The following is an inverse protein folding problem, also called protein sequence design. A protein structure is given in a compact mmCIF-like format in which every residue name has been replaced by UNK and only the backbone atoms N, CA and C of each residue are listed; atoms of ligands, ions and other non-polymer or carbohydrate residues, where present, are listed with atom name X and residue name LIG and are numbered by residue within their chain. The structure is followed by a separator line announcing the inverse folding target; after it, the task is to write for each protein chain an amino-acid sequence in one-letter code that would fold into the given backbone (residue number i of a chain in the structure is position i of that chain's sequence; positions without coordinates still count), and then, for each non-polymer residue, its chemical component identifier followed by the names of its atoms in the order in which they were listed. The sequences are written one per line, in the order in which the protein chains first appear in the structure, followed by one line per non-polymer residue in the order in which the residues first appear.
data_IF_055570188202
#
_entry.id   IF_055570188202
#
_cell.length_a   1.000
_cell.length_b   1.000
_cell.length_c   1.000
_cell.angle_alpha   90.00
_cell.angle_beta   90.00
_cell.angle_gamma   90.00
#
_symmetry.space_group_name_H-M   'P 1'
#
loop_
_entity.id
_entity.type
_entity.pdbx_description
1 polymer ?
#
# COMPACT_ATOMS: atom_id res chain seq x y z
N UNK A 1 -28.35 -23.99 13.56
CA UNK A 1 -29.67 -24.17 14.37
C UNK A 1 -30.86 -23.07 14.23
N UNK A 2 -32.09 -23.34 13.90
CA UNK A 2 -33.06 -22.82 13.79
C UNK A 2 -33.25 -21.63 13.37
N UNK A 3 -33.90 -21.97 11.94
CA UNK A 3 -35.24 -21.68 11.20
C UNK A 3 -36.53 -20.80 12.58
N UNK A 4 -36.49 -19.48 11.93
CA UNK A 4 -37.64 -18.27 13.00
C UNK A 4 -38.04 -17.73 12.04
N UNK A 5 -39.46 -18.37 11.94
CA UNK A 5 -40.38 -17.85 11.29
C UNK A 5 -41.07 -16.80 12.56
N UNK A 6 -41.65 -15.57 11.53
CA UNK A 6 -41.79 -15.22 12.66
C UNK A 6 -43.33 -13.95 11.43
N UNK A 7 -44.26 -14.35 11.48
CA UNK A 7 -45.48 -13.93 11.16
C UNK A 7 -45.53 -12.41 12.38
N UNK A 8 -46.21 -11.89 11.61
CA UNK A 8 -47.32 -10.31 12.64
C UNK A 8 -46.23 -8.83 12.01
N UNK A 9 -47.12 -8.08 11.83
CA UNK A 9 -47.01 -6.82 11.87
C UNK A 9 -46.02 -5.94 12.73
N UNK A 10 -44.57 -5.87 12.91
CA UNK A 10 -44.34 -4.78 13.60
C UNK A 10 -43.57 -3.90 13.14
N UNK A 11 -44.12 -2.39 13.42
CA UNK A 11 -42.89 -1.26 12.51
C UNK A 11 -41.35 -1.27 13.07
N UNK A 12 -41.30 -1.37 11.32
CA UNK A 12 -39.57 -1.15 11.78
C UNK A 12 -38.93 -0.42 12.59
N UNK A 13 -38.83 0.10 13.50
CA UNK A 13 -38.23 1.17 14.26
C UNK A 13 -36.67 1.21 13.32
N UNK A 14 -35.77 2.42 13.34
CA UNK A 14 -34.79 2.46 13.00
C UNK A 14 -33.69 1.97 13.94
N UNK A 15 -34.04 1.64 15.01
CA UNK A 15 -32.90 0.70 15.87
C UNK A 15 -32.86 -0.91 15.25
N UNK A 16 -33.65 -1.18 14.86
CA UNK A 16 -33.94 -2.06 14.52
C UNK A 16 -32.93 -2.61 13.44
N UNK A 17 -33.01 -1.74 12.40
CA UNK A 17 -31.50 -1.48 11.01
C UNK A 17 -29.96 -1.82 11.72
N UNK A 18 -29.77 -1.32 13.18
CA UNK A 18 -28.87 -0.99 13.62
C UNK A 18 -27.79 -1.99 13.94
N UNK A 19 -28.10 -3.87 13.60
CA UNK A 19 -27.81 -4.93 13.92
C UNK A 19 -27.45 -5.30 12.82
N UNK A 20 -27.28 -4.78 11.75
CA UNK A 20 -26.56 -5.38 10.09
C UNK A 20 -26.24 -4.54 9.60
N UNK A 21 -25.11 -3.71 10.33
CA UNK A 21 -23.85 -3.21 9.82
C UNK A 21 -22.98 -3.41 11.07
N UNK A 22 -22.10 -4.61 10.79
CA UNK A 22 -20.86 -4.86 11.46
C UNK A 22 -20.53 -5.55 10.30
N UNK A 23 -19.97 -4.64 9.94
CA UNK A 23 -19.08 -4.38 8.95
C UNK A 23 -18.00 -4.84 9.96
N UNK A 24 -17.79 -6.28 9.94
CA UNK A 24 -16.18 -6.78 10.11
C UNK A 24 -15.58 -6.75 8.64
N UNK A 25 -14.73 -5.22 8.96
CA UNK A 25 -13.31 -4.61 7.70
C UNK A 25 -13.47 -6.02 8.91
N UNK A 26 -12.64 -6.71 7.32
CA UNK A 26 -11.41 -7.61 7.02
C UNK A 26 -10.41 -6.29 7.00
N UNK A 27 -9.84 -5.57 8.48
CA UNK A 27 -8.97 -4.30 8.81
C UNK A 27 -8.18 -4.85 7.87
N UNK A 28 -7.88 -4.74 6.71
CA UNK A 28 -6.30 -5.20 5.79
C UNK A 28 -5.25 -4.41 6.53
N UNK A 29 -4.47 -5.21 7.88
CA UNK A 29 -4.01 -4.77 8.49
C UNK A 29 -4.99 -3.70 9.05
N UNK A 30 -5.44 -4.62 10.66
CA UNK A 30 -5.18 -3.72 11.75
C UNK A 30 -3.33 -3.43 11.86
N UNK A 31 -3.32 -1.97 11.65
CA UNK A 31 -1.55 -1.81 11.64
C UNK A 31 -1.59 -1.43 12.99
N UNK A 32 -2.27 -1.85 14.00
CA UNK A 32 -1.90 -1.93 15.28
C UNK A 32 -0.44 -2.15 16.05
N UNK A 33 0.04 -2.89 15.19
CA UNK A 33 1.33 -3.04 15.76
C UNK A 33 2.59 -2.31 15.06
N UNK A 34 2.16 -1.16 13.90
CA UNK A 34 3.17 -0.18 13.12
C UNK A 34 3.19 0.91 13.85
N UNK A 35 2.43 1.47 14.90
CA UNK A 35 2.82 2.78 15.70
C UNK A 35 3.39 2.43 16.90
N UNK A 36 4.36 1.53 16.92
CA UNK A 36 5.59 1.64 18.13
C UNK A 36 6.32 2.83 17.58
N UNK A 37 5.72 4.09 18.20
CA UNK A 37 6.88 4.91 18.13
C UNK A 37 8.33 4.60 19.18
N UNK A 38 9.11 3.56 18.66
CA UNK A 38 10.24 3.06 19.78
C UNK A 38 10.71 4.24 20.55
N UNK A 39 10.20 4.39 21.50
CA UNK A 39 10.64 5.37 22.53
C UNK A 39 12.16 4.68 23.44
N UNK A 40 12.37 3.65 22.62
CA UNK A 40 13.73 3.22 23.61
C UNK A 40 14.92 2.49 22.00
N UNK A 41 15.85 3.76 22.26
CA UNK A 41 17.07 2.76 21.23
C UNK A 41 17.25 1.88 22.02
N UNK A 42 16.68 0.35 21.47
CA UNK A 42 17.57 -0.41 22.32
C UNK A 42 18.02 -1.13 21.00
N UNK A 43 19.37 -2.35 21.36
CA UNK A 43 20.39 -2.56 20.98
C UNK A 43 19.40 -4.18 19.87
N UNK A 44 19.56 -4.17 18.71
CA UNK A 44 18.78 -5.63 18.19
C UNK A 44 19.47 -6.66 18.84
N UNK A 45 18.28 -7.34 18.96
CA UNK A 45 18.90 -9.20 18.90
C UNK A 45 18.98 -9.78 18.02
N UNK A 46 20.06 -10.66 18.39
CA UNK A 46 20.61 -11.94 17.83
C UNK A 46 19.22 -12.41 17.07
N UNK A 47 19.64 -12.43 15.78
CA UNK A 47 18.63 -13.58 15.00
C UNK A 47 18.97 -14.67 14.61
N UNK A 48 18.45 -16.14 15.00
CA UNK A 48 19.46 -17.55 15.23
C UNK A 48 18.92 -17.84 13.17
N UNK A 49 19.90 -18.03 13.04
CA UNK A 49 20.42 -18.65 11.46
C UNK A 49 20.92 -20.16 11.57
N UNK A 50 20.30 -21.44 11.30
CA UNK A 50 20.60 -22.61 11.98
C UNK A 50 21.78 -22.57 13.20
N UNK A 51 22.82 -22.85 12.95
CA UNK A 51 24.04 -22.44 13.98
C UNK A 51 24.76 -21.63 14.27
N UNK A 52 24.54 -20.10 13.71
CA UNK A 52 24.79 -19.20 13.68
C UNK A 52 23.90 -17.85 13.97
N UNK A 53 24.57 -17.07 14.39
CA UNK A 53 22.99 -15.71 14.82
C UNK A 53 23.98 -14.57 13.73
N UNK A 54 22.45 -14.00 13.22
CA UNK A 54 22.94 -13.06 12.26
C UNK A 54 22.37 -11.45 13.05
N UNK A 55 23.05 -10.66 12.50
CA UNK A 55 22.22 -9.01 12.72
C UNK A 55 20.66 -9.05 11.66
N UNK A 56 19.84 -8.56 12.60
CA UNK A 56 18.33 -8.71 11.89
C UNK A 56 18.13 -7.93 10.99
N UNK A 57 17.40 -8.03 9.98
CA UNK A 57 17.23 -6.00 9.13
C UNK A 57 15.67 -6.17 10.01
N UNK A 58 15.93 -5.11 10.40
CA UNK A 58 14.57 -4.49 11.37
C UNK A 58 14.42 -5.46 12.28
N UNK A 59 13.19 -4.88 13.07
CA UNK A 59 12.50 -5.79 14.68
C UNK A 59 12.50 -6.75 13.89
N UNK A 60 11.76 -7.29 12.89
CA UNK A 60 10.98 -8.49 12.51
C UNK A 60 12.11 -9.23 11.11
N UNK A 61 13.23 -8.70 11.18
CA UNK A 61 13.85 -9.17 10.54
C UNK A 61 13.62 -8.82 9.14
N UNK A 62 12.35 -8.39 8.46
CA UNK A 62 11.71 -8.30 7.21
C UNK A 62 11.57 -6.81 6.74
N UNK A 63 12.84 -5.55 7.47
CA UNK A 63 12.63 -4.41 6.98
C UNK A 63 12.83 -4.09 5.06
N UNK A 64 13.95 -4.70 4.67
CA UNK A 64 13.82 -4.32 3.60
C UNK A 64 12.26 -4.95 2.20
N UNK A 65 12.02 -6.00 2.80
CA UNK A 65 10.72 -6.56 2.40
C UNK A 65 9.63 -5.23 2.49
N UNK A 66 9.41 -4.66 4.09
CA UNK A 66 8.60 -3.65 3.84
C UNK A 66 8.80 -2.40 3.07
N UNK A 67 10.29 -2.08 2.56
CA UNK A 67 10.87 -1.27 1.73
C UNK A 67 10.19 -1.51 0.39
N UNK A 68 10.60 -1.98 0.27
CA UNK A 68 9.89 -2.68 -1.39
C UNK A 68 8.79 -2.96 -1.20
N UNK A 69 7.70 -3.48 -0.54
CA UNK A 69 6.30 -2.80 -0.32
C UNK A 69 5.40 -1.76 -0.16
N UNK A 70 6.40 -0.76 0.10
CA UNK A 70 6.02 0.24 0.60
C UNK A 70 6.15 1.16 -0.59
N UNK A 71 7.14 0.80 -1.24
CA UNK A 71 7.58 1.44 -3.04
C UNK A 71 6.36 1.21 -3.81
N UNK A 72 5.99 -0.25 -3.66
CA UNK A 72 4.84 -0.52 -5.08
C UNK A 72 3.80 -0.32 -4.59
N UNK A 73 3.42 -0.20 -3.51
CA UNK A 73 2.06 0.68 -2.78
C UNK A 73 1.69 1.60 -3.83
N UNK A 74 3.10 2.73 -3.57
CA UNK A 74 2.79 4.09 -3.68
C UNK A 74 3.36 4.10 -5.48
N UNK A 75 2.51 4.93 -6.21
CA UNK A 75 2.13 5.47 -6.88
C UNK A 75 3.43 5.99 -8.03
N UNK A 76 4.44 6.85 -7.13
CA UNK A 76 5.51 7.68 -8.20
C UNK A 76 6.96 6.79 -7.26
N UNK A 77 6.98 6.26 -6.06
CA UNK A 77 7.96 5.94 -5.21
C UNK A 77 9.09 5.37 -6.37
N UNK A 78 8.96 3.75 -6.53
CA UNK A 78 9.25 3.12 -7.57
C UNK A 78 9.78 3.91 -9.23
N UNK A 79 8.67 4.52 -9.70
CA UNK A 79 9.55 5.67 -10.72
C UNK A 79 10.40 6.64 -10.27
N UNK A 80 10.24 7.55 -9.25
CA UNK A 80 11.07 8.42 -8.32
C UNK A 80 12.75 7.75 -8.67
N UNK A 81 12.79 6.50 -8.19
CA UNK A 81 14.19 5.75 -7.61
C UNK A 81 15.23 5.14 -9.11
N UNK A 82 13.73 4.76 -9.72
CA UNK A 82 14.04 4.40 -11.14
C UNK A 82 14.86 5.57 -12.00
N UNK A 83 14.17 6.70 -11.66
CA UNK A 83 14.66 7.55 -12.76
C UNK A 83 16.06 7.91 -12.15
N UNK A 84 16.47 8.15 -10.75
CA UNK A 84 17.18 8.70 -10.05
C UNK A 84 19.08 7.81 -10.86
N UNK A 85 18.16 6.43 -10.29
CA UNK A 85 19.30 5.04 -11.19
C UNK A 85 19.52 5.59 -12.35
N UNK A 86 19.05 6.11 -13.35
CA UNK A 86 18.97 6.14 -14.87
C UNK A 86 19.97 7.41 -14.64
N UNK A 87 19.52 8.40 -13.90
CA UNK A 87 20.65 9.57 -14.37
C UNK A 87 22.08 9.39 -13.23
N UNK A 88 22.52 8.41 -12.62
CA UNK A 88 23.75 8.17 -11.84
C UNK A 88 24.20 7.23 -12.87
N UNK A 89 23.82 6.03 -13.81
CA UNK A 89 24.06 5.28 -14.05
C UNK A 89 24.65 6.50 -15.85
N UNK A 90 23.63 7.21 -16.50
CA UNK A 90 23.63 8.05 -17.62
C UNK A 90 24.27 7.46 -18.57
N UNK A 91 25.20 7.22 -19.13
CA UNK A 91 25.52 6.81 -20.24
C UNK A 91 26.35 5.57 -20.28
N UNK A 92 26.19 4.78 -19.41
CA UNK A 92 26.88 3.19 -18.68
C UNK A 92 28.65 3.62 -18.37
N UNK A 93 29.28 2.92 -18.14
CA UNK A 93 30.63 2.75 -17.19
C UNK A 93 31.97 3.15 -18.63
N UNK A 94 32.40 3.81 -18.05
CA UNK A 94 33.98 3.94 -19.09
C UNK A 94 35.21 4.49 -18.80
N UNK A 95 35.95 4.12 -18.90
CA UNK A 95 37.26 3.91 -18.37
C UNK A 95 38.41 4.44 -18.77
N UNK A 96 38.49 5.52 -17.14
CA UNK A 96 39.01 6.74 -17.27
C UNK A 96 40.44 6.85 -16.26
N UNK A 97 41.32 7.43 -16.37
CA UNK A 97 42.45 8.35 -15.59
C UNK A 97 42.27 9.52 -14.68
N UNK A 98 42.62 10.01 -13.78
CA UNK A 98 42.57 11.34 -13.44
C UNK A 98 43.97 11.49 -13.33
N UNK A 99 44.07 12.57 -14.12
CA UNK A 99 45.97 13.20 -14.74
C UNK A 99 45.69 14.76 -13.58
N UNK A 100 46.34 14.91 -13.32
CA UNK A 100 46.92 16.55 -12.47
C UNK A 100 47.58 17.28 -13.43
N UNK A 101 46.84 18.30 -14.94
CA UNK A 101 48.07 19.24 -15.57
C UNK A 101 47.05 20.35 -15.03
N UNK A 102 48.67 20.97 -14.79
CA UNK A 102 48.50 22.75 -14.33
C UNK A 102 47.67 22.66 -13.11
N UNK A 103 48.05 21.93 -11.96
CA UNK A 103 47.14 21.89 -11.04
C UNK A 103 45.56 21.72 -11.00
N UNK A 104 45.43 21.58 -12.04
CA UNK A 104 43.80 20.99 -12.68
C UNK A 104 43.51 19.58 -12.93
N UNK A 105 42.83 19.30 -12.10
CA UNK A 105 42.19 17.47 -12.01
C UNK A 105 41.48 17.59 -13.25
N UNK A 106 42.28 16.89 -14.74
CA UNK A 106 42.06 16.55 -15.83
C UNK A 106 41.17 14.94 -16.06
N UNK A 107 40.31 14.82 -16.25
CA UNK A 107 39.74 13.19 -16.89
C UNK A 107 39.94 12.68 -17.92
N UNK A 108 40.98 11.69 -18.05
CA UNK A 108 41.40 11.34 -19.26
C UNK A 108 40.65 9.79 -19.94
N UNK A 109 39.48 10.08 -20.76
CA UNK A 109 38.81 8.24 -20.67
C UNK A 109 39.95 7.41 -21.88
N UNK A 110 39.88 6.47 -21.48
CA UNK A 110 41.00 5.74 -22.10
C UNK A 110 40.28 4.14 -22.61
N UNK A 111 40.53 3.45 -23.28
CA UNK A 111 40.38 2.00 -23.64
C UNK A 111 41.39 0.99 -23.21
N UNK A 112 41.37 -0.18 -22.47
CA UNK A 112 42.12 -0.96 -22.23
C UNK A 112 41.22 -2.85 -22.57
N UNK A 113 42.10 -2.48 -23.68
CA UNK A 113 41.22 -4.35 -24.29
C UNK A 113 41.31 -5.28 -23.21
N UNK A 114 42.00 -5.35 -22.41
CA UNK A 114 42.48 -6.39 -21.28
C UNK A 114 40.79 -6.60 -20.28
N UNK A 115 40.61 -5.08 -20.28
CA UNK A 115 39.33 -4.60 -18.89
C UNK A 115 38.15 -4.75 -19.68
N UNK A 116 38.41 -4.59 -21.02
CA UNK A 116 36.66 -4.58 -21.86
C UNK A 116 36.61 -5.78 -22.20
N UNK A 117 38.01 -7.04 -22.40
CA UNK A 117 37.27 -8.46 -22.19
C UNK A 117 36.87 -9.07 -21.18
N UNK A 118 37.49 -8.23 -20.22
CA UNK A 118 36.77 -8.86 -18.69
C UNK A 118 35.70 -8.90 -18.31
N UNK A 119 35.30 -7.33 -18.58
CA UNK A 119 33.87 -6.72 -18.63
C UNK A 119 32.74 -7.53 -19.47
N UNK A 120 33.32 -7.66 -20.39
CA UNK A 120 32.43 -8.70 -21.89
C UNK A 120 32.17 -9.44 -21.73
N UNK A 121 33.35 -10.55 -20.95
CA UNK A 121 32.92 -11.61 -20.25
C UNK A 121 32.00 -12.02 -19.49
N UNK A 122 31.16 -11.56 -18.70
CA UNK A 122 29.89 -11.07 -17.84
C UNK A 122 29.38 -10.26 -17.91
N UNK A 123 27.83 -10.10 -17.40
CA UNK A 123 26.87 -8.85 -17.24
C UNK A 123 27.05 -7.65 -16.50
N UNK A 124 27.99 -7.26 -16.90
CA UNK A 124 28.46 -6.05 -15.52
C UNK A 124 27.29 -4.98 -16.32
N UNK A 125 26.89 -4.48 -16.76
CA UNK A 125 25.80 -3.92 -16.62
C UNK A 125 24.80 -3.96 -16.06
N UNK A 126 24.24 -4.78 -16.09
CA UNK A 126 22.78 -5.52 -15.39
C UNK A 126 23.24 -5.65 -13.97
N UNK A 127 24.60 -6.26 -13.49
CA UNK A 127 25.22 -5.91 -12.21
C UNK A 127 25.49 -4.45 -11.44
N UNK A 128 25.51 -3.36 -12.33
CA UNK A 128 25.43 -1.92 -11.89
C UNK A 128 24.43 -1.39 -11.57
N UNK A 129 23.78 -1.80 -12.21
CA UNK A 129 22.09 -1.75 -12.16
C UNK A 129 21.45 -1.42 -11.21
N UNK A 130 21.91 -3.08 -11.01
CA UNK A 130 20.79 -3.63 -9.79
C UNK A 130 21.68 -3.38 -8.52
N UNK A 131 22.71 -3.41 -8.55
CA UNK A 131 23.57 -2.79 -7.11
C UNK A 131 23.42 -0.82 -6.88
N UNK A 132 23.30 -0.36 -7.76
CA UNK A 132 22.50 1.06 -7.96
C UNK A 132 21.55 1.21 -7.13
N UNK A 133 20.40 0.41 -7.46
CA UNK A 133 19.15 -0.03 -7.14
C UNK A 133 18.69 -0.06 -5.45
N UNK A 134 19.76 -1.28 -5.32
CA UNK A 134 19.91 -1.40 -3.79
C UNK A 134 20.35 -0.48 -2.76
N UNK A 135 21.02 0.21 -3.49
CA UNK A 135 21.93 1.42 -2.57
C UNK A 135 20.92 2.27 -2.54
N UNK A 136 20.59 2.78 -3.76
CA UNK A 136 19.18 3.99 -3.56
C UNK A 136 18.01 3.09 -2.27
N UNK A 137 17.66 2.22 -2.59
CA UNK A 137 16.09 1.89 -2.15
C UNK A 137 17.07 1.90 -0.11
N UNK A 138 17.77 1.12 -0.36
CA UNK A 138 18.52 0.58 1.46
C UNK A 138 19.66 1.20 1.74
N UNK A 139 20.38 2.07 1.10
CA UNK A 139 21.68 2.62 1.46
C UNK A 139 22.88 1.46 1.94
N UNK A 140 22.65 0.41 0.71
CA UNK A 140 23.42 -0.86 1.49
C UNK A 140 22.86 -1.98 0.27
N UNK A 141 24.45 -2.52 0.46
CA UNK A 141 24.60 -3.16 -1.08
C UNK A 141 25.65 -4.50 -0.81
N UNK A 142 24.74 -5.81 -1.85
CA UNK A 142 25.75 -6.72 -1.68
C UNK A 142 26.35 -7.01 -2.95
N UNK A 143 27.81 -7.86 -3.10
CA UNK A 143 28.72 -8.32 -4.13
C UNK A 143 28.65 -9.16 -3.56
N UNK A 144 28.70 -10.26 -4.43
CA UNK A 144 29.26 -11.48 -4.86
C UNK A 144 30.76 -11.59 -5.07
N UNK A 145 32.08 -11.81 -5.13
CA UNK A 145 33.11 -11.90 -5.58
C UNK A 145 32.97 -13.89 -6.54
N UNK A 146 33.40 -13.72 -7.01
CA UNK A 146 33.70 -15.29 -7.59
C UNK A 146 35.34 -15.30 -8.70
N UNK A 147 35.91 -15.79 -7.35
CA UNK A 147 37.11 -16.05 -8.13
C UNK A 147 37.50 -17.08 -9.34
N UNK A 148 38.20 -17.27 -10.07
CA UNK A 148 38.73 -17.60 -11.44
C UNK A 148 39.00 -18.89 -10.64
N UNK A 149 39.09 -20.12 -11.69
CA UNK A 149 39.67 -21.40 -11.61
C UNK A 149 40.63 -22.12 -11.56
N UNK A 150 41.84 -20.37 -11.74
CA UNK A 150 43.01 -21.00 -12.06
C UNK A 150 43.93 -21.05 -10.50
N UNK A 151 42.95 -20.24 -9.70
CA UNK A 151 43.15 -20.15 -8.16
C UNK A 151 43.25 -21.49 -7.41
N UNK A 152 43.22 -22.48 -7.83
CA UNK A 152 42.79 -23.79 -7.77
C UNK A 152 43.73 -24.84 -7.80
N UNK A 153 44.88 -24.11 -8.65
CA UNK A 153 46.40 -24.71 -8.68
C UNK A 153 47.38 -23.88 -8.24
N UNK A 154 47.26 -22.22 -8.61
CA UNK A 154 48.11 -22.10 -7.86
C UNK A 154 47.61 -20.04 -7.12
N UNK A 155 47.57 -19.78 -5.97
CA UNK A 155 47.52 -19.14 -5.33
C UNK A 155 47.50 -17.73 -6.17
N UNK A 156 48.82 -17.68 -6.57
CA UNK A 156 49.47 -16.47 -7.45
C UNK A 156 49.18 -15.81 -8.59
N UNK A 157 48.19 -16.82 -9.10
CA UNK A 157 47.40 -15.98 -10.41
C UNK A 157 45.79 -16.03 -10.35
N UNK A 158 45.17 -16.10 -9.23
CA UNK A 158 43.77 -16.25 -8.86
C UNK A 158 43.17 -14.42 -8.69
N UNK A 159 42.77 -14.89 -10.00
CA UNK A 159 41.78 -12.88 -10.13
C UNK A 159 40.47 -13.58 -9.67
N UNK A 160 39.63 -12.42 -10.00
CA UNK A 160 38.49 -11.91 -9.78
C UNK A 160 37.75 -12.35 -11.26
N UNK A 161 37.09 -14.07 -11.48
CA UNK A 161 36.34 -13.41 -12.35
C UNK A 161 35.17 -12.81 -13.18
N UNK A 162 33.95 -12.88 -12.03
CA UNK A 162 33.20 -11.71 -12.28
C UNK A 162 32.76 -11.45 -11.31
N UNK A 163 31.48 -10.48 -11.06
CA UNK A 163 30.94 -10.27 -10.12
C UNK A 163 29.71 -10.36 -10.13
N UNK A 164 28.93 -10.33 -9.20
CA UNK A 164 27.03 -11.21 -8.67
C UNK A 164 26.96 -9.97 -7.96
N UNK A 165 25.55 -10.12 -8.18
CA UNK A 165 24.76 -8.77 -7.70
C UNK A 165 23.60 -9.88 -6.71
N UNK A 166 23.77 -9.75 -5.57
CA UNK A 166 22.30 -10.45 -4.10
C UNK A 166 21.97 -8.97 -3.82
N UNK A 167 20.17 -9.61 -3.89
CA UNK A 167 19.64 -8.69 -3.53
C UNK A 167 19.82 -8.53 -1.85
N UNK A 168 19.56 -7.13 -1.12
CA UNK A 168 20.07 -7.05 -0.40
C UNK A 168 18.58 -7.58 0.77
N UNK A 169 17.78 -7.46 0.19
CA UNK A 169 16.39 -8.63 0.78
C UNK A 169 16.93 -10.20 1.63
N UNK A 170 17.87 -10.61 0.76
CA UNK A 170 18.38 -11.77 1.09
C UNK A 170 19.47 -12.03 1.76
N UNK A 171 20.24 -10.99 1.81
CA UNK A 171 21.40 -10.92 2.80
C UNK A 171 21.83 -10.80 4.29
N UNK A 172 21.92 -11.31 4.87
CA UNK A 172 22.36 -10.66 6.72
C UNK A 172 23.66 -11.47 6.79
N UNK A 173 23.86 -10.08 8.02
CA UNK A 173 25.68 -10.50 8.41
C UNK A 173 25.23 -11.27 9.63
N UNK A 174 26.75 -11.68 9.59
CA UNK A 174 26.64 -12.76 10.38
C UNK A 174 27.23 -11.86 11.85
N UNK A 175 26.93 -12.30 13.61
CA UNK A 175 26.22 -11.10 14.24
C UNK A 175 27.89 -10.62 14.92
N UNK A 176 28.51 -9.80 14.63
CA UNK A 176 29.94 -9.07 14.76
C UNK A 176 30.66 -9.88 16.19
N UNK A 177 31.91 -10.29 15.66
CA UNK A 177 32.23 -10.58 17.03
C UNK A 177 32.71 -9.89 18.12
N UNK A 178 33.53 -10.22 19.04
CA UNK A 178 34.07 -9.03 20.09
C UNK A 178 34.74 -8.06 19.48
N UNK A 179 35.59 -7.61 18.55
CA UNK A 179 35.89 -6.47 17.66
C UNK A 179 35.06 -5.85 16.64
N UNK A 180 34.15 -6.41 16.77
CA UNK A 180 33.08 -5.84 16.07
C UNK A 180 33.49 -6.15 14.36
N UNK A 181 33.88 -7.21 13.91
CA UNK A 181 34.16 -7.95 12.93
C UNK A 181 32.67 -8.50 12.58
N UNK A 182 32.22 -8.55 11.14
CA UNK A 182 31.62 -9.27 10.72
C UNK A 182 32.48 -10.61 9.75
N UNK A 183 32.42 -11.88 10.48
CA UNK A 183 33.06 -12.69 9.49
C UNK A 183 32.41 -13.02 8.61
N UNK A 184 31.18 -12.94 8.41
CA UNK A 184 30.21 -13.60 6.66
C UNK A 184 28.95 -13.29 7.07
N UNK A 185 28.51 -13.18 5.50
CA UNK A 185 27.49 -12.92 4.75
C UNK A 185 26.81 -14.30 5.18
N UNK A 186 25.07 -14.31 5.25
CA UNK A 186 24.50 -15.33 4.86
C UNK A 186 23.23 -14.78 4.14
N UNK A 187 23.16 -15.66 3.19
CA UNK A 187 22.15 -15.40 1.61
C UNK A 187 20.90 -16.64 1.53
N UNK A 188 20.06 -16.45 2.29
CA UNK A 188 18.88 -16.61 2.20
C UNK A 188 16.99 -16.39 1.64
N UNK A 189 16.08 -17.00 1.63
CA UNK A 189 14.89 -16.25 1.60
C UNK A 189 14.22 -16.38 3.03
N UNK A 190 14.46 -14.77 3.11
CA UNK A 190 14.22 -14.36 5.04
C UNK A 190 12.61 -13.60 5.30
N UNK A 191 11.66 -14.42 3.90
CA UNK A 191 10.66 -13.98 3.87
C UNK A 191 9.63 -14.98 5.57
N UNK A 192 10.33 -16.84 5.14
CA UNK A 192 9.67 -17.27 6.06
C UNK A 192 11.06 -16.93 7.12
N UNK A 193 10.82 -16.88 8.52
CA UNK A 193 11.41 -16.92 9.65
C UNK A 193 12.22 -18.30 10.05
N UNK A 194 12.24 -19.52 8.97
CA UNK A 194 13.26 -20.70 9.22
C UNK A 194 13.16 -20.71 7.98
N UNK A 195 14.33 -20.45 7.22
CA UNK A 195 14.87 -20.27 5.64
C UNK A 195 15.12 -21.67 5.16
N UNK A 196 14.47 -22.37 4.57
CA UNK A 196 14.84 -23.80 4.09
C UNK A 196 16.12 -24.59 3.65
N UNK A 197 17.09 -23.06 2.98
CA UNK A 197 18.46 -23.33 2.84
C UNK A 197 19.03 -21.76 2.73
N UNK A 198 20.14 -22.29 3.59
CA UNK A 198 21.13 -21.05 4.11
C UNK A 198 22.66 -21.35 4.01
N UNK A 199 22.75 -20.40 2.38
CA UNK A 199 24.37 -19.80 2.11
C UNK A 199 24.92 -19.20 3.14
N UNK A 200 26.53 -19.50 3.42
CA UNK A 200 27.50 -18.59 3.73
C UNK A 200 28.72 -18.20 3.43
N UNK A 201 28.99 -16.97 3.12
CA UNK A 201 29.85 -16.62 2.47
C UNK A 201 30.76 -15.82 3.33
N UNK A 202 32.24 -16.00 3.09
CA UNK A 202 32.99 -15.01 3.98
C UNK A 202 33.08 -13.96 3.56
N UNK A 203 33.48 -12.65 4.41
CA UNK A 203 33.44 -11.33 3.85
C UNK A 203 34.95 -11.80 3.58
N UNK A 204 34.67 -10.61 1.83
CA UNK A 204 36.15 -9.88 1.42
C UNK A 204 36.89 -9.27 2.10
N UNK A 205 38.28 -9.51 2.22
CA UNK A 205 39.25 -9.08 3.04
C UNK A 205 40.39 -8.43 2.06
N UNK A 206 40.97 -7.14 2.04
CA UNK A 206 41.24 -6.18 1.02
C UNK A 206 42.47 -6.66 0.83
N UNK A 207 43.19 -7.24 2.36
CA UNK A 207 44.30 -7.29 2.86
C UNK A 207 45.22 -8.63 2.09
N UNK A 208 44.05 -9.68 2.16
CA UNK A 208 44.17 -10.88 1.83
C UNK A 208 44.60 -11.53 0.43
N UNK A 209 45.42 -12.29 0.00
CA UNK A 209 45.38 -12.54 -1.63
C UNK A 209 43.89 -12.77 -2.21
N UNK A 210 43.29 -12.95 -2.75
CA UNK A 210 41.72 -13.02 -3.59
C UNK A 210 42.01 -14.75 -3.74
N UNK A 211 41.83 -15.86 -2.83
CA UNK A 211 41.61 -17.02 -2.67
C UNK A 211 40.80 -17.27 -3.69
N UNK A 212 40.55 -19.06 -3.80
CA UNK A 212 40.01 -19.73 -4.45
C UNK A 212 38.39 -20.04 -3.84
N UNK A 213 38.17 -19.10 -3.00
CA UNK A 213 36.62 -19.22 -1.67
C UNK A 213 35.98 -17.84 -2.52
N UNK A 214 34.92 -18.10 -2.92
CA UNK A 214 33.72 -16.94 -3.21
C UNK A 214 33.82 -16.16 -2.11
N UNK A 215 33.77 -14.75 -1.80
CA UNK A 215 33.71 -14.23 -0.88
C UNK A 215 32.69 -12.71 -1.32
N UNK A 216 32.09 -11.99 -0.39
CA UNK A 216 31.25 -11.30 -0.16
C UNK A 216 31.86 -10.02 -0.11
N UNK A 217 31.64 -8.95 -0.66
CA UNK A 217 31.17 -7.58 -0.29
C UNK A 217 30.18 -6.80 0.37
N UNK A 218 30.58 -6.41 1.75
CA UNK A 218 29.17 -6.11 1.92
C UNK A 218 29.38 -4.31 2.19
N UNK A 219 28.63 -3.34 1.10
CA UNK A 219 28.69 -2.01 1.02
C UNK A 219 27.79 -1.20 2.13
N UNK A 220 28.20 -0.53 2.54
CA UNK A 220 26.96 0.56 2.80
C UNK A 220 27.48 1.98 3.06
N UNK A 221 26.27 2.86 3.08
CA UNK A 221 26.89 4.29 3.45
C UNK A 221 26.74 4.77 4.86
N UNK A 222 27.56 5.66 5.13
CA UNK A 222 27.43 5.71 6.43
C UNK A 222 26.14 6.83 6.61
N UNK A 223 25.39 6.40 8.09
CA UNK A 223 24.55 6.86 8.41
C UNK A 223 24.77 7.87 10.17
N UNK A 224 24.36 9.03 10.34
CA UNK A 224 24.41 9.38 12.04
C UNK A 224 23.88 8.40 12.93
N UNK A 225 24.61 8.15 14.14
CA UNK A 225 23.78 7.37 15.00
C UNK A 225 23.49 5.88 14.73
N UNK A 226 24.36 5.06 13.59
CA UNK A 226 23.52 4.15 13.05
C UNK A 226 25.26 3.30 13.34
N UNK A 227 25.29 2.26 14.03
CA UNK A 227 26.20 0.89 14.01
C UNK A 227 26.15 -0.34 13.26
N UNK A 228 27.02 -1.03 13.38
CA UNK A 228 27.09 -2.36 12.15
C UNK A 228 26.32 -2.95 12.86
N UNK A 229 25.14 -3.18 13.87
CA UNK A 229 23.80 -3.65 14.25
C UNK A 229 22.33 -3.52 13.55
N UNK A 230 22.86 -1.59 13.31
CA UNK A 230 21.70 -1.24 13.24
C UNK A 230 21.21 -1.91 11.44
N UNK A 231 19.96 -1.70 11.15
CA UNK A 231 19.53 -1.62 9.66
C UNK A 231 19.88 -0.52 9.20
N UNK A 232 19.90 -0.62 7.94
CA UNK A 232 20.20 1.17 6.90
C UNK A 232 19.02 1.73 6.82
N UNK A 233 18.83 3.02 6.66
CA UNK A 233 17.77 3.19 6.22
C UNK A 233 17.43 4.38 5.47
N UNK A 234 16.58 4.10 4.30
CA UNK A 234 16.72 5.76 3.28
C UNK A 234 16.42 6.67 3.46
N UNK A 235 16.87 7.87 2.58
CA UNK A 235 16.19 8.87 3.10
C UNK A 235 14.98 9.29 2.67
N UNK A 236 14.27 8.76 2.06
CA UNK A 236 12.71 8.74 1.97
C UNK A 236 11.82 8.09 3.44
N UNK A 237 12.79 7.43 4.38
CA UNK A 237 12.08 6.46 5.41
C UNK A 237 11.64 7.56 6.41
N UNK A 238 11.96 8.62 6.29
CA UNK A 238 11.49 10.07 7.40
C UNK A 238 9.75 10.29 6.72
N UNK A 239 9.85 10.03 5.41
CA UNK A 239 8.61 10.58 4.61
C UNK A 239 7.87 9.15 4.43
N UNK A 240 7.73 8.17 5.14
CA UNK A 240 7.12 6.67 4.91
C UNK A 240 5.37 6.82 5.55
N UNK A 241 5.55 7.46 6.71
CA UNK A 241 4.11 7.73 7.22
C UNK A 241 2.89 8.45 6.36
N UNK A 242 3.97 9.40 5.61
CA UNK A 242 2.74 10.26 4.50
C UNK A 242 3.11 8.97 3.31
N UNK A 243 3.95 8.57 2.96
CA UNK A 243 3.67 7.32 1.74
C UNK A 243 2.60 6.91 2.17
N UNK A 244 2.18 6.32 3.17
CA UNK A 244 1.60 5.11 3.81
C UNK A 244 0.22 5.74 3.45
N UNK A 245 -0.08 6.55 3.67
CA UNK A 245 -1.53 7.54 4.20
C UNK A 245 -1.94 7.97 2.42
N UNK A 246 -0.61 8.01 1.85
CA UNK A 246 -1.17 8.56 0.23
C UNK A 246 -1.62 7.25 -0.32
N UNK A 247 -1.07 5.98 0.32
CA UNK A 247 -1.57 4.73 -0.36
C UNK A 247 -3.12 4.47 -0.23
N UNK A 248 -3.33 4.29 0.63
CA UNK A 248 -4.39 4.12 1.16
C UNK A 248 -5.61 4.82 0.74
N UNK A 249 -5.35 6.32 0.20
CA UNK A 249 -5.95 7.55 0.17
C UNK A 249 -7.00 7.11 -1.09
N UNK A 250 -6.54 6.35 -2.42
CA UNK A 250 -7.29 5.65 -3.16
C UNK A 250 -8.37 4.83 -2.82
N UNK A 251 -7.73 4.03 -2.20
CA UNK A 251 -8.94 2.45 -1.55
C UNK A 251 -9.74 3.63 -0.50
N UNK A 252 -9.69 4.46 0.38
CA UNK A 252 -10.89 5.11 0.88
C UNK A 252 -11.72 5.73 -0.34
N UNK A 253 -11.21 6.56 -1.08
CA UNK A 253 -12.14 7.35 -2.07
C UNK A 253 -13.17 5.96 -2.95
N UNK A 254 -12.42 5.23 -3.46
CA UNK A 254 -12.93 3.70 -3.89
C UNK A 254 -13.59 3.22 -3.16
N UNK A 255 -13.38 2.76 -1.80
CA UNK A 255 -14.73 2.28 -0.54
C UNK A 255 -16.17 3.22 -0.45
N UNK A 256 -15.37 4.66 -0.42
CA UNK A 256 -16.52 5.17 -0.35
C UNK A 256 -17.25 5.62 -1.68
N UNK A 257 -16.73 5.18 -3.08
CA UNK A 257 -17.82 5.23 -3.75
C UNK A 257 -18.32 3.59 -4.31
N UNK A 258 -17.54 2.58 -3.98
CA UNK A 258 -18.55 1.62 -3.65
C UNK A 258 -19.99 1.40 -2.71
N UNK A 259 -19.11 1.93 -1.71
CA UNK A 259 -20.37 1.26 -0.49
C UNK A 259 -20.90 2.68 0.20
N UNK A 260 -20.77 3.96 -1.20
CA UNK A 260 -21.32 5.45 -0.64
C UNK A 260 -22.55 5.42 -0.40
N UNK A 261 -24.03 5.10 0.24
CA UNK A 261 -25.18 5.60 0.10
C UNK A 261 -25.39 7.05 -0.49
N UNK A 262 -25.07 7.44 -1.85
CA UNK A 262 -25.01 8.80 -2.55
C UNK A 262 -26.68 9.18 -2.85
N UNK A 263 -27.84 9.28 -1.28
CA UNK A 263 -28.96 9.28 -1.48
C UNK A 263 -29.13 11.03 -1.65
N UNK A 264 -28.97 11.71 -2.32
CA UNK A 264 -29.42 13.11 -2.60
C UNK A 264 -31.06 13.82 -2.20
N UNK A 265 -31.90 13.18 -2.06
CA UNK A 265 -33.44 12.85 -1.64
C UNK A 265 -33.66 12.50 -0.77
N UNK A 266 -34.20 12.52 0.63
CA UNK A 266 -35.54 11.74 1.19
C UNK A 266 -36.73 12.75 0.70
N UNK A 267 -37.36 11.33 0.47
CA UNK A 267 -38.84 11.74 0.16
C UNK A 267 -39.95 11.09 0.91
N UNK A 268 -40.89 11.96 2.16
CA UNK A 268 -41.53 11.07 3.07
C UNK A 268 -43.22 11.38 2.51
N UNK A 269 -43.40 10.14 2.35
CA UNK A 269 -44.88 10.57 2.01
C UNK A 269 -45.92 9.64 3.05
N UNK A 270 -46.86 10.61 3.02
CA UNK A 270 -47.99 10.53 4.44
C UNK A 270 -48.74 8.92 4.05
N UNK A 271 -48.97 8.22 4.80
CA UNK A 271 -49.39 6.67 4.51
C UNK A 271 -51.02 7.17 4.19
N UNK A 272 -51.67 7.87 4.95
CA UNK A 272 -53.03 8.54 4.47
C UNK A 272 -53.44 9.00 3.27
N UNK A 273 -52.56 9.25 2.55
CA UNK A 273 -52.45 9.77 1.34
C UNK A 273 -52.68 8.54 -0.14
N UNK A 274 -52.01 7.48 0.40
CA UNK A 274 -51.92 6.33 -0.13
C UNK A 274 -53.54 5.55 0.24
N UNK A 275 -53.48 5.48 1.54
CA UNK A 275 -55.09 5.11 1.59
C UNK A 275 -55.94 5.77 0.93
N UNK A 276 -56.54 6.89 0.96
CA UNK A 276 -57.29 7.67 0.01
C UNK A 276 -57.61 6.90 -1.57
N UNK A 277 -55.90 7.12 -1.74
CA UNK A 277 -55.59 6.73 -3.47
C UNK A 277 -56.13 5.15 -3.46
N UNK A 278 -56.14 4.43 -2.35
CA UNK A 278 -56.34 3.16 -2.72
C UNK A 278 -57.87 2.86 -2.20
N UNK A 279 -58.84 3.57 -1.64
CA UNK A 279 -59.94 4.07 -2.01
C UNK A 279 -61.05 4.21 -3.33
N UNK A 280 -60.15 5.12 -3.75
CA UNK A 280 -60.42 6.22 -4.96
C UNK A 280 -60.25 4.84 -6.35
N UNK A 281 -59.04 3.80 -6.49
CA UNK A 281 -59.05 2.57 -6.87
C UNK A 281 -59.69 2.15 -6.63
N UNK A 282 -59.87 1.43 -5.50
CA UNK A 282 -61.42 0.44 -5.71
C UNK A 282 -62.62 1.00 -6.33
N UNK A 283 -63.20 1.94 -5.69
CA UNK A 283 -64.50 2.75 -6.41
C UNK A 283 -64.53 2.81 -8.08
N UNK A 284 -63.05 2.84 -8.55
CA UNK A 284 -62.83 3.43 -10.28
C UNK A 284 -62.80 1.95 -10.80
N UNK A 285 -62.54 0.71 -9.60
CA UNK A 285 -62.17 -0.49 -10.34
C UNK A 285 -63.85 -1.20 -10.31
N UNK A 286 -64.77 -0.54 -8.86
CA UNK A 286 -65.81 -0.93 -8.84
C UNK A 286 -66.89 -0.38 -10.23
N UNK A 287 -66.40 0.46 -10.19
CA UNK A 287 -67.24 1.31 -11.57
C UNK A 287 -67.03 0.71 -13.03
N UNK A 288 -65.92 0.09 -13.17
CA UNK A 288 -65.75 -0.18 -14.41
C UNK A 288 -65.63 -1.83 -14.63
N UNK A 289 -66.09 -2.34 -13.13
CA UNK A 289 -66.58 -3.83 -13.57
C UNK A 289 -65.18 -5.05 -13.70
N UNK A 290 -64.15 -4.11 -13.03
CA UNK A 290 -62.99 -5.06 -12.98
C UNK A 290 -62.45 -5.17 -11.12
N UNK A 291 -61.69 -6.49 -11.38
CA UNK A 291 -61.82 -6.80 -9.75
C UNK A 291 -60.07 -6.20 -9.63
N UNK A 292 -60.38 -5.08 -8.32
CA UNK A 292 -59.50 -4.93 -7.75
C UNK A 292 -58.16 -5.20 -7.60
N UNK A 293 -56.79 -5.41 -7.40
CA UNK A 293 -55.45 -5.70 -7.24
C UNK A 293 -54.66 -5.14 -7.18
N UNK A 294 -53.59 -5.53 -5.87
CA UNK A 294 -53.29 -5.02 -4.71
C UNK A 294 -51.90 -4.33 -5.81
N UNK A 295 -51.65 -4.97 -6.73
CA UNK A 295 -50.34 -4.57 -7.88
C UNK A 295 -51.02 -2.93 -8.58
N UNK A 296 -52.06 -3.00 -8.44
CA UNK A 296 -52.80 -2.06 -8.96
C UNK A 296 -52.33 -0.33 -8.59
N UNK A 297 -51.97 -0.74 -7.57
CA UNK A 297 -51.67 0.77 -6.07
C UNK A 297 -50.30 0.89 -5.96
N UNK A 298 -49.50 -0.49 -6.12
CA UNK A 298 -47.91 -0.48 -6.40
C UNK A 298 -47.45 -0.04 -7.91
N UNK A 299 -48.46 0.01 -9.07
CA UNK A 299 -48.03 0.69 -10.37
C UNK A 299 -48.35 2.25 -9.93
N UNK A 300 -49.07 2.23 -9.53
CA UNK A 300 -49.80 3.64 -9.18
C UNK A 300 -48.91 5.02 -8.35
N UNK A 301 -47.81 3.98 -7.06
CA UNK A 301 -47.18 3.93 -6.45
C UNK A 301 -45.55 4.69 -7.32
N UNK A 302 -45.39 3.68 -8.19
CA UNK A 302 -44.54 3.88 -9.13
C UNK A 302 -44.91 4.70 -10.16
N UNK A 303 -45.79 5.27 -10.72
CA UNK A 303 -45.90 6.28 -11.58
C UNK A 303 -45.66 7.33 -10.86
N UNK A 304 -45.94 7.82 -10.07
CA UNK A 304 -45.99 8.86 -8.75
C UNK A 304 -44.28 9.11 -8.56
N UNK A 305 -43.72 8.24 -8.08
CA UNK A 305 -42.56 7.95 -7.70
C UNK A 305 -41.26 8.25 -8.87
N UNK A 306 -41.50 7.60 -10.26
CA UNK A 306 -40.82 8.11 -11.23
C UNK A 306 -41.16 9.25 -11.82
N UNK A 307 -42.49 9.65 -11.77
CA UNK A 307 -42.63 11.47 -12.44
C UNK A 307 -42.31 12.54 -11.19
N UNK A 308 -41.93 12.13 -10.34
CA UNK A 308 -40.99 12.92 -8.90
C UNK A 308 -39.68 12.97 -9.30
N UNK A 309 -39.26 11.49 -9.61
CA UNK A 309 -37.44 11.42 -9.96
C UNK A 309 -37.31 12.03 -11.06
N UNK A 310 -37.98 11.71 -12.82
CA UNK A 310 -38.11 12.52 -13.53
C UNK A 310 -37.62 13.92 -13.09
N UNK A 311 -38.94 14.64 -12.37
CA UNK A 311 -38.51 16.20 -12.14
C UNK A 311 -37.55 16.74 -11.09
N UNK A 312 -37.19 16.27 -10.11
CA UNK A 312 -35.70 16.08 -9.08
C UNK A 312 -34.66 15.49 -9.42
N UNK A 313 -34.13 14.36 -10.86
CA UNK A 313 -33.27 14.35 -11.40
C UNK A 313 -32.89 14.57 -12.82
N UNK A 314 -31.49 14.58 -12.30
CA UNK A 314 -31.02 15.09 -14.31
C UNK A 314 -29.86 16.85 -14.06
N UNK A 315 -29.16 16.60 -15.06
CA UNK A 315 -28.49 17.88 -15.19
C UNK A 315 -29.57 18.99 -15.55
N UNK A 316 -29.79 19.06 -16.12
CA UNK A 316 -31.48 20.26 -16.56
C UNK A 316 -32.69 20.70 -15.64
N UNK A 317 -32.65 19.93 -14.55
CA UNK A 317 -33.79 19.89 -13.46
C UNK A 317 -33.24 20.39 -12.04
N UNK A 318 -31.65 20.86 -12.10
CA UNK A 318 -30.74 21.31 -11.37
C UNK A 318 -31.72 22.57 -11.06
N UNK A 319 -32.13 22.68 -9.33
CA UNK A 319 -32.56 24.07 -9.29
C UNK A 319 -34.05 24.20 -9.20
N UNK A 320 -34.50 23.52 -9.95
CA UNK A 320 -36.27 23.46 -9.67
C UNK A 320 -36.77 23.25 -8.10
N UNK A 321 -38.02 23.82 -7.99
CA UNK A 321 -38.77 23.49 -6.51
C UNK A 321 -39.81 22.62 -6.67
N UNK A 322 -39.95 21.83 -5.74
CA UNK A 322 -41.42 21.28 -5.57
C UNK A 322 -42.32 21.69 -4.78
N UNK A 323 -43.56 21.69 -5.13
CA UNK A 323 -44.42 22.45 -3.99
C UNK A 323 -45.68 21.29 -3.57
N UNK A 324 -45.59 21.41 -2.06
CA UNK A 324 -46.94 20.05 -1.76
C UNK A 324 -47.51 21.23 -0.59
N UNK A 325 -49.06 20.57 -1.18
CA UNK A 325 -50.11 21.12 -0.03
C UNK A 325 -50.47 20.10 1.14
N UNK A 326 -49.95 20.93 2.08
CA UNK A 326 -49.94 20.51 3.82
C UNK A 326 -51.78 20.10 4.16
N UNK A 327 -52.64 19.02 4.11
CA UNK A 327 -53.40 19.22 5.08
C UNK A 327 -53.55 18.65 5.73
N UNK A 328 -54.18 19.42 7.38
CA UNK A 328 -54.55 19.43 8.24
C UNK A 328 -55.83 18.26 8.84
N UNK A 329 -56.00 17.41 8.99
CA UNK A 329 -57.08 16.89 9.23
C UNK A 329 -56.74 16.58 11.13
N UNK A 330 -58.58 17.15 11.50
CA UNK A 330 -58.71 16.86 13.03
C UNK A 330 -59.56 15.95 13.25
N UNK A 331 -58.68 14.73 13.73
CA UNK A 331 -59.10 13.78 14.47
C UNK A 331 -59.42 14.26 15.79
N UNK A 332 -60.48 14.17 16.12
CA UNK A 332 -61.28 14.66 17.51
C UNK A 332 -60.14 14.64 19.05
N UNK A 333 -60.48 16.02 19.87
CA UNK A 333 -59.79 15.89 20.63
C UNK A 333 -58.04 16.09 20.80
N UNK A 334 -57.50 16.94 20.31
CA UNK A 334 -56.16 17.11 21.02
C UNK A 334 -54.89 16.87 19.69
N UNK A 335 -55.13 15.67 18.90
CA UNK A 335 -54.30 15.27 17.98
C UNK A 335 -54.84 15.54 16.58
N UNK A 336 -54.19 16.53 15.51
CA UNK A 336 -54.19 16.87 14.52
C UNK A 336 -53.46 16.09 13.86
N UNK A 337 -53.66 14.99 12.66
CA UNK A 337 -52.33 14.84 11.89
C UNK A 337 -52.14 15.73 10.78
N UNK A 338 -50.80 16.26 10.74
CA UNK A 338 -50.67 16.81 9.25
C UNK A 338 -50.20 16.13 8.46
N UNK A 339 -50.71 15.99 7.03
CA UNK A 339 -50.69 15.05 5.94
C UNK A 339 -49.82 16.10 5.23
N UNK A 340 -48.42 16.15 5.05
CA UNK A 340 -47.17 16.58 4.27
C UNK A 340 -46.72 15.73 3.57
N UNK A 341 -46.65 16.24 2.66
CA UNK A 341 -44.87 15.92 1.70
C UNK A 341 -43.79 16.40 2.07
N UNK A 342 -42.47 15.70 2.46
CA UNK A 342 -41.40 16.32 2.58
C UNK A 342 -40.48 15.64 2.29
N UNK A 343 -39.51 16.54 1.39
CA UNK A 343 -38.74 16.26 0.66
C UNK A 343 -37.45 16.90 1.29
N UNK A 344 -36.36 16.02 1.65
CA UNK A 344 -35.56 16.73 2.57
C UNK A 344 -33.97 16.09 2.04
N UNK A 345 -33.47 17.68 1.45
CA UNK A 345 -31.78 17.46 0.97
C UNK A 345 -31.28 16.97 1.87
N UNK A 346 -30.48 15.98 1.04
CA UNK A 346 -29.40 14.77 2.59
C UNK A 346 -28.31 15.80 1.86
N UNK A 347 -27.70 16.59 2.87
CA UNK A 347 -26.11 17.45 2.75
C UNK A 347 -25.47 16.42 3.40
N UNK A 348 -24.59 15.71 2.08
CA UNK A 348 -23.54 15.02 1.90
C UNK A 348 -21.89 15.49 2.48
N UNK A 349 -22.29 16.60 3.67
CA UNK A 349 -20.42 16.68 4.25
C UNK A 349 -20.10 15.38 4.20
N UNK A 350 -18.83 14.91 3.49
CA UNK A 350 -17.58 14.62 4.04
C UNK A 350 -17.24 15.49 5.36
N UNK A 351 -17.30 15.30 6.37
CA UNK A 351 -16.33 15.83 7.53
C UNK A 351 -14.66 15.73 6.87
N UNK A 352 -14.03 16.38 6.38
CA UNK A 352 -12.95 17.12 5.64
C UNK A 352 -12.84 18.01 7.25
N UNK A 353 -11.36 17.71 7.42
CA UNK A 353 -11.12 18.44 8.10
C UNK A 353 -11.04 20.28 8.12
N UNK A 354 -12.51 20.74 8.85
CA UNK A 354 -12.44 22.46 8.95
C UNK A 354 -11.06 22.72 9.43
N UNK A 355 -10.27 23.11 9.13
CA UNK A 355 -9.56 24.39 9.30
C UNK A 355 -10.18 25.10 9.96
N UNK A 356 -9.84 24.68 11.65
CA UNK A 356 -10.00 26.11 12.52
C UNK A 356 -9.16 27.02 12.07
N UNK A 357 -9.11 28.24 11.28
CA UNK A 357 -8.25 29.74 11.20
C UNK A 357 -8.49 29.98 12.63
#
# INVERSE_FOLDING_TARGET
MKTLDIGNNQAITFADIHKHYNIKGAAYGETNNIVATKSTIAVPEKFPAGNYYVVPDGTDNKFGYQLGQLLEDNNLGLGIIRRQRGLQYGQGLALYSINFKQGRRVVEWFMDDNIQKWLDSWDHEEYVINILLDLLIKQEGYTKLIPSRGGRISNADSKIAFLEHIPVVECRREWPDKNGRVGNIFVADWRSSQPEKIYRYPVFDPSKPIGTTTSMVWTRFYQFGRSLLDEQTPGFFSARKWMQRSNVAPDILKAQSDNGLHIKWHIISPQSYWDNKREILMNQCKQKGEEYKEEMLENLKDDVLNGLATVLSGVENVGKFFHSEAVRQELGIGKAEIMKWEIVPIDMRVKGSRGRG
#
